data_IF_714350515368
#
_entry.id   IF_714350515368
#
_cell.length_a   1.000
_cell.length_b   1.000
_cell.length_c   1.000
_cell.angle_alpha   90.00
_cell.angle_beta   90.00
_cell.angle_gamma   90.00
#
_symmetry.space_group_name_H-M   'P 1'
#
loop_
_entity.id
_entity.type
_entity.pdbx_description
1 polymer ?
#
# COMPACT_ATOMS: atom_id res chain seq x y z
N UNK A 1 -37.31 -7.96 23.39
CA UNK A 1 -37.35 -8.92 24.55
C UNK A 1 -35.84 -8.76 25.18
N UNK A 2 -36.38 -9.18 26.56
CA UNK A 2 -35.41 -9.35 27.37
C UNK A 2 -33.96 -9.73 27.15
N UNK A 3 -32.90 -9.41 27.61
CA UNK A 3 -31.79 -9.90 26.95
C UNK A 3 -31.20 -11.01 27.90
N UNK A 4 -32.35 -11.51 28.78
CA UNK A 4 -32.27 -12.66 29.23
C UNK A 4 -32.66 -14.00 28.67
N UNK A 5 -33.75 -13.59 27.72
CA UNK A 5 -34.44 -14.84 27.17
C UNK A 5 -32.99 -15.29 26.01
N UNK A 6 -32.78 -13.92 25.09
CA UNK A 6 -31.63 -14.31 24.42
C UNK A 6 -30.40 -15.02 24.86
N UNK A 7 -30.09 -14.46 25.84
CA UNK A 7 -29.20 -15.46 26.09
C UNK A 7 -29.35 -16.96 26.71
N UNK A 8 -30.57 -17.57 27.07
CA UNK A 8 -30.89 -18.57 27.67
C UNK A 8 -30.96 -19.36 26.20
N UNK A 9 -32.12 -18.70 25.15
CA UNK A 9 -31.46 -19.71 23.76
C UNK A 9 -30.18 -19.13 23.07
N UNK A 10 -29.07 -19.15 23.30
CA UNK A 10 -27.68 -19.35 23.40
C UNK A 10 -27.76 -17.73 21.89
N UNK A 11 -28.30 -16.87 21.46
CA UNK A 11 -28.47 -16.50 20.73
C UNK A 11 -27.17 -15.81 19.94
N UNK A 12 -25.82 -15.46 20.97
CA UNK A 12 -24.99 -14.56 20.82
C UNK A 12 -24.13 -16.08 19.92
N UNK A 13 -24.30 -17.36 20.59
CA UNK A 13 -23.37 -18.29 19.72
C UNK A 13 -24.01 -18.68 18.51
N UNK A 14 -25.19 -18.65 18.34
CA UNK A 14 -26.14 -19.17 16.76
C UNK A 14 -25.39 -17.40 15.63
N UNK A 15 -25.52 -16.08 16.52
CA UNK A 15 -24.94 -14.84 15.72
C UNK A 15 -23.45 -15.27 15.24
N UNK A 16 -22.69 -15.61 16.16
CA UNK A 16 -21.01 -16.10 15.93
C UNK A 16 -20.90 -17.06 14.87
N UNK A 17 -21.89 -18.03 15.09
CA UNK A 17 -21.72 -19.32 13.78
C UNK A 17 -22.00 -18.76 12.56
N UNK A 18 -23.38 -17.67 12.67
CA UNK A 18 -23.66 -17.34 11.08
C UNK A 18 -22.21 -16.35 10.86
N UNK A 19 -21.94 -15.73 12.09
CA UNK A 19 -20.98 -14.38 11.40
C UNK A 19 -19.64 -15.21 10.73
N UNK A 20 -18.95 -16.54 11.21
CA UNK A 20 -18.13 -16.79 10.21
C UNK A 20 -18.56 -17.06 8.76
N UNK A 21 -19.49 -17.07 8.40
CA UNK A 21 -20.13 -17.47 7.07
C UNK A 21 -20.00 -15.91 6.57
N UNK A 22 -19.82 -14.43 6.71
CA UNK A 22 -19.74 -13.24 6.29
C UNK A 22 -18.09 -13.05 5.60
N UNK A 23 -18.12 -12.17 4.24
CA UNK A 23 -17.37 -12.52 3.15
C UNK A 23 -16.75 -11.17 3.63
N UNK A 24 -16.96 -10.32 4.55
CA UNK A 24 -16.26 -8.78 5.12
C UNK A 24 -16.34 -8.81 6.02
N UNK A 25 -14.88 -7.77 6.67
CA UNK A 25 -15.02 -7.88 8.56
C UNK A 25 -15.92 -7.15 9.20
N UNK A 26 -16.56 -6.35 8.29
CA UNK A 26 -17.79 -5.27 8.35
C UNK A 26 -19.16 -6.49 8.79
N UNK A 27 -18.95 -6.90 7.51
CA UNK A 27 -20.60 -7.97 7.52
C UNK A 27 -20.16 -9.19 8.71
N UNK A 28 -19.03 -9.57 9.46
CA UNK A 28 -19.23 -10.66 10.84
C UNK A 28 -18.79 -10.16 11.57
N UNK A 29 -18.74 -8.33 12.27
CA UNK A 29 -19.28 -7.52 13.00
C UNK A 29 -20.71 -7.15 13.39
N UNK A 30 -21.10 -6.78 11.96
CA UNK A 30 -22.69 -6.38 11.74
C UNK A 30 -23.46 -7.83 12.31
N UNK A 31 -23.20 -8.92 11.95
CA UNK A 31 -23.87 -10.39 12.37
C UNK A 31 -23.49 -10.77 13.65
N UNK A 32 -22.48 -10.15 14.51
CA UNK A 32 -22.65 -10.50 15.86
C UNK A 32 -23.18 -9.33 16.78
N UNK A 33 -23.65 -8.42 15.86
CA UNK A 33 -24.05 -7.12 16.74
C UNK A 33 -25.72 -7.66 16.24
N UNK A 34 -26.58 -8.75 15.96
CA UNK A 34 -27.76 -8.80 15.50
C UNK A 34 -27.94 -9.03 17.07
N UNK A 35 -29.63 -8.77 17.06
CA UNK A 35 -30.16 -9.25 18.47
C UNK A 35 -31.91 -9.67 17.79
N UNK A 36 -32.74 -10.55 18.53
CA UNK A 36 -33.99 -11.11 18.12
C UNK A 36 -34.73 -9.77 17.62
N UNK A 37 -35.23 -9.63 16.98
CA UNK A 37 -36.26 -8.27 16.09
C UNK A 37 -37.54 -8.29 17.30
N UNK A 38 -37.56 -6.90 17.59
CA UNK A 38 -38.41 -6.54 18.30
C UNK A 38 -40.00 -6.61 17.75
N UNK A 39 -41.26 -6.89 18.61
CA UNK A 39 -42.57 -6.56 18.12
C UNK A 39 -42.61 -5.71 17.36
N UNK A 40 -42.12 -4.30 17.57
CA UNK A 40 -42.22 -3.19 16.63
C UNK A 40 -41.86 -3.42 15.15
N UNK A 41 -40.83 -3.92 15.35
CA UNK A 41 -40.50 -4.19 13.90
C UNK A 41 -40.52 -5.33 12.94
N UNK A 42 -41.77 -6.39 13.73
CA UNK A 42 -42.50 -7.26 12.84
C UNK A 42 -43.04 -7.10 11.91
N UNK A 43 -43.42 -6.00 11.63
CA UNK A 43 -44.38 -6.17 10.39
C UNK A 43 -42.89 -5.62 8.71
N UNK A 44 -41.79 -5.49 9.21
CA UNK A 44 -40.77 -5.82 8.59
C UNK A 44 -40.37 -7.18 8.16
N UNK A 45 -40.59 -8.15 9.13
CA UNK A 45 -39.75 -9.83 9.11
C UNK A 45 -40.72 -10.14 7.17
N UNK A 46 -41.55 -10.14 7.05
CA UNK A 46 -41.99 -10.67 6.04
C UNK A 46 -40.72 -10.46 4.59
N UNK A 47 -40.80 -9.01 4.52
CA UNK A 47 -39.85 -8.59 3.42
C UNK A 47 -38.35 -8.73 3.55
N UNK A 48 -37.68 -8.76 5.10
CA UNK A 48 -37.01 -9.30 4.95
C UNK A 48 -36.03 -10.80 4.68
N UNK A 49 -37.29 -11.76 5.12
CA UNK A 49 -37.37 -13.04 4.82
C UNK A 49 -37.65 -13.41 3.00
N UNK A 50 -37.99 -12.42 2.61
CA UNK A 50 -38.13 -12.72 1.41
C UNK A 50 -37.18 -12.11 0.38
N UNK A 51 -36.53 -11.46 1.50
CA UNK A 51 -35.19 -10.62 0.64
C UNK A 51 -33.63 -12.28 0.79
N UNK A 52 -33.92 -12.96 1.96
CA UNK A 52 -32.95 -13.49 2.09
C UNK A 52 -33.36 -15.06 0.71
N UNK A 53 -34.69 -15.28 0.73
CA UNK A 53 -35.19 -16.36 -0.30
C UNK A 53 -34.71 -15.58 -1.47
N UNK A 54 -34.66 -14.43 -1.60
CA UNK A 54 -33.80 -14.19 -2.72
C UNK A 54 -32.58 -14.14 -3.48
N UNK A 55 -31.98 -13.73 -2.09
CA UNK A 55 -30.32 -13.47 -2.47
C UNK A 55 -30.21 -15.43 -2.39
N UNK A 56 -30.55 -16.45 -1.82
CA UNK A 56 -30.53 -17.73 -2.19
C UNK A 56 -30.41 -18.04 -2.94
N UNK A 57 -31.46 -17.68 -3.79
CA UNK A 57 -32.07 -18.07 -4.76
C UNK A 57 -30.73 -17.39 -6.48
N UNK A 58 -30.52 -16.10 -5.97
CA UNK A 58 -29.46 -15.26 -7.02
C UNK A 58 -28.42 -15.90 -6.66
N UNK A 59 -28.24 -16.53 -5.43
CA UNK A 59 -26.60 -17.61 -5.34
C UNK A 59 -26.20 -18.71 -5.72
N UNK A 60 -27.36 -19.68 -5.85
CA UNK A 60 -27.49 -20.76 -6.58
C UNK A 60 -27.60 -20.56 -7.96
N UNK A 61 -28.27 -20.02 -8.82
CA UNK A 61 -28.14 -19.44 -10.18
C UNK A 61 -26.96 -18.56 -10.95
N UNK A 62 -26.37 -17.58 -10.03
CA UNK A 62 -25.38 -16.65 -10.40
C UNK A 62 -24.57 -16.77 -9.75
N UNK A 63 -24.21 -17.53 -8.62
CA UNK A 63 -23.01 -17.74 -7.52
C UNK A 63 -22.76 -16.69 -6.87
N UNK A 64 -21.83 -16.89 -6.14
CA UNK A 64 -21.46 -15.66 -4.94
C UNK A 64 -21.53 -13.95 -5.28
N UNK A 65 -21.95 -13.48 -4.67
CA UNK A 65 -21.39 -12.10 -4.59
C UNK A 65 -20.49 -11.48 -4.20
N UNK A 66 -19.32 -11.34 -5.21
CA UNK A 66 -17.87 -10.63 -5.24
C UNK A 66 -17.46 -9.94 -3.54
N UNK A 67 -17.81 -10.04 -2.42
CA UNK A 67 -17.69 -9.37 -1.55
C UNK A 67 -16.27 -9.46 -0.59
N UNK A 68 -15.13 -10.56 -1.45
CA UNK A 68 -14.27 -11.39 -0.87
C UNK A 68 -13.06 -10.56 -0.57
N UNK A 69 -13.04 -9.46 -0.81
CA UNK A 69 -11.50 -8.78 -1.39
C UNK A 69 -12.16 -7.06 -0.92
N UNK A 70 -13.26 -7.08 -0.17
CA UNK A 70 -13.39 -5.73 -0.14
C UNK A 70 -12.55 -5.30 1.25
N UNK A 71 -11.99 -4.53 1.48
CA UNK A 71 -11.32 -4.35 2.88
C UNK A 71 -12.13 -3.33 3.58
N UNK A 72 -11.86 -2.90 4.98
CA UNK A 72 -12.58 -2.18 5.55
C UNK A 72 -11.19 -0.86 5.62
N UNK A 73 -11.35 -0.14 5.13
CA UNK A 73 -10.66 1.56 4.66
C UNK A 73 -10.83 2.27 5.81
N UNK A 74 -12.04 2.37 6.84
CA UNK A 74 -11.67 3.58 7.55
C UNK A 74 -10.91 3.97 8.36
N UNK A 75 -9.99 3.18 8.70
CA UNK A 75 -9.14 3.84 9.73
C UNK A 75 -7.56 4.56 8.17
N UNK A 76 -7.71 3.96 7.49
CA UNK A 76 -6.71 4.80 6.47
C UNK A 76 -7.61 5.65 5.51
N UNK A 77 -9.30 6.37 5.70
CA UNK A 77 -9.48 7.13 5.04
C UNK A 77 -9.73 8.51 6.45
N UNK A 78 -9.91 7.68 7.77
CA UNK A 78 -9.85 8.76 8.55
C UNK A 78 -8.22 9.56 8.82
N UNK A 79 -7.16 8.72 8.39
CA UNK A 79 -5.82 9.25 8.54
C UNK A 79 -5.57 10.23 7.38
N UNK A 80 -5.81 10.02 6.53
CA UNK A 80 -5.81 11.07 5.00
C UNK A 80 -6.74 12.17 5.26
N UNK A 81 -7.62 12.15 6.26
CA UNK A 81 -9.10 12.84 6.54
C UNK A 81 -7.79 14.87 7.12
N UNK A 82 -6.56 14.37 7.93
CA UNK A 82 -5.44 15.52 8.17
C UNK A 82 -4.96 15.78 6.74
N UNK A 83 -4.67 17.11 6.92
CA UNK A 83 -4.34 17.89 5.73
C UNK A 83 -2.61 17.54 5.39
N UNK A 84 -2.17 17.13 4.53
CA UNK A 84 -0.53 17.18 4.25
C UNK A 84 -0.14 15.27 4.77
N UNK A 85 -0.99 14.87 5.20
CA UNK A 85 -0.72 13.64 5.86
C UNK A 85 -0.87 12.30 4.23
N UNK A 86 -0.19 11.27 4.34
CA UNK A 86 0.14 9.98 3.40
C UNK A 86 -0.09 8.92 3.93
N UNK A 87 -0.39 7.89 3.21
CA UNK A 87 -0.44 6.73 3.15
C UNK A 87 0.39 5.96 2.81
N UNK A 88 1.16 4.86 2.96
CA UNK A 88 2.04 3.70 3.03
C UNK A 88 1.68 3.21 1.50
N UNK A 89 2.31 2.78 0.48
CA UNK A 89 2.41 2.25 -1.09
C UNK A 89 0.99 1.13 -0.86
N UNK A 90 1.65 0.45 0.21
CA UNK A 90 0.49 -1.50 0.83
C UNK A 90 -0.59 -0.47 0.64
N UNK A 91 -1.07 0.43 1.56
CA UNK A 91 -2.77 1.42 1.75
C UNK A 91 -3.47 1.57 0.48
N UNK A 92 -2.16 2.48 -0.18
CA UNK A 92 -3.06 2.57 -1.34
C UNK A 92 -3.55 1.53 -2.38
N UNK A 93 -2.29 0.70 -2.65
CA UNK A 93 -2.71 -0.03 -2.97
C UNK A 93 -3.69 -1.20 -2.99
N UNK A 94 -4.38 -1.37 -1.58
CA UNK A 94 -5.22 -1.94 -0.76
C UNK A 94 -6.90 -1.47 -0.79
N UNK A 95 -6.51 0.28 -1.08
CA UNK A 95 -7.73 0.81 -0.98
C UNK A 95 -8.07 0.80 -2.90
N UNK A 96 -6.99 0.51 -3.84
CA UNK A 96 -7.25 0.43 -5.21
C UNK A 96 -7.77 -1.02 -5.29
N UNK A 97 -7.52 -2.28 -4.34
CA UNK A 97 -8.09 -3.35 -4.63
C UNK A 97 -9.39 -3.08 -4.01
N UNK A 98 -10.03 -2.67 -3.23
CA UNK A 98 -11.28 -2.44 -2.48
C UNK A 98 -12.49 -1.85 -3.44
N UNK A 99 -11.64 -0.54 -4.62
CA UNK A 99 -12.41 0.26 -5.50
C UNK A 99 -12.54 -1.05 -6.75
N UNK A 100 -11.83 -1.75 -7.04
CA UNK A 100 -12.06 -3.15 -8.18
C UNK A 100 -13.02 -4.22 -7.79
N UNK A 101 -13.19 -4.08 -6.19
CA UNK A 101 -14.07 -5.50 -5.74
C UNK A 101 -15.50 -4.56 -5.67
N UNK A 102 -15.79 -3.39 -5.39
CA UNK A 102 -16.62 -2.61 -5.62
C UNK A 102 -17.11 -2.57 -7.15
N UNK A 103 -16.70 -1.98 -8.17
CA UNK A 103 -16.81 -2.08 -9.05
C UNK A 103 -17.48 -3.68 -9.94
N UNK A 104 -16.56 -4.20 -9.59
CA UNK A 104 -17.27 -6.16 -9.86
C UNK A 104 -18.71 -6.50 -9.03
N UNK A 105 -18.86 -5.42 -7.88
CA UNK A 105 -20.07 -5.64 -7.03
C UNK A 105 -20.98 -4.74 -8.03
N UNK A 106 -21.22 -3.56 -8.51
CA UNK A 106 -21.90 -2.60 -8.83
C UNK A 106 -22.32 -3.57 -10.40
N UNK A 107 -20.91 -3.81 -10.78
CA UNK A 107 -21.37 -4.93 -12.41
C UNK A 107 -22.40 -6.06 -11.96
N UNK A 108 -22.22 -6.56 -11.12
CA UNK A 108 -23.02 -7.97 -10.58
C UNK A 108 -24.64 -7.71 -10.69
N UNK A 109 -24.87 -6.10 -9.60
CA UNK A 109 -26.18 -5.78 -9.68
C UNK A 109 -26.74 -5.04 -10.46
N UNK A 110 -26.05 -4.77 -11.51
CA UNK A 110 -26.46 -4.53 -13.28
C UNK A 110 -27.21 -5.61 -13.84
N UNK A 111 -26.22 -6.68 -14.12
CA UNK A 111 -26.59 -7.75 -14.59
C UNK A 111 -27.56 -8.88 -13.91
N UNK A 112 -28.09 -8.28 -12.71
CA UNK A 112 -29.18 -9.26 -12.08
C UNK A 112 -30.38 -9.32 -13.12
N UNK A 113 -31.14 -10.35 -13.13
CA UNK A 113 -32.22 -10.78 -13.80
C UNK A 113 -33.29 -9.81 -13.23
N UNK A 114 -34.85 -9.37 -13.89
CA UNK A 114 -35.73 -8.89 -13.33
C UNK A 114 -36.47 -9.56 -12.36
N UNK A 115 -36.15 -10.59 -12.45
CA UNK A 115 -37.15 -11.69 -10.89
C UNK A 115 -36.18 -11.45 -9.80
N UNK A 116 -35.22 -10.54 -9.49
CA UNK A 116 -34.61 -10.22 -8.46
C UNK A 116 -34.36 -8.99 -8.17
N UNK A 117 -35.33 -7.61 -8.87
CA UNK A 117 -35.20 -6.64 -8.79
C UNK A 117 -35.13 -5.93 -7.08
N UNK A 118 -36.20 -6.17 -6.64
CA UNK A 118 -35.81 -6.17 -5.25
C UNK A 118 -34.43 -6.48 -4.64
N UNK A 119 -33.66 -6.79 -4.61
CA UNK A 119 -32.88 -7.15 -3.58
C UNK A 119 -31.91 -5.90 -4.56
N UNK A 120 -31.81 -5.09 -5.78
CA UNK A 120 -31.66 -3.79 -6.51
C UNK A 120 -31.15 -2.96 -5.66
N UNK A 121 -32.37 -2.81 -4.42
CA UNK A 121 -32.33 -1.76 -3.19
C UNK A 121 -30.78 -1.86 -2.00
N UNK A 122 -30.41 -3.23 -2.36
CA UNK A 122 -29.46 -3.46 -1.37
C UNK A 122 -27.67 -3.05 -2.12
N UNK A 123 -28.03 -2.69 -3.50
CA UNK A 123 -26.87 -2.13 -4.15
C UNK A 123 -27.21 -0.41 -4.76
N UNK A 124 -28.32 -0.64 -3.99
CA UNK A 124 -28.50 1.43 -4.78
C UNK A 124 -27.37 1.98 -3.62
N UNK A 125 -26.85 3.09 -4.39
CA UNK A 125 -25.91 4.34 -3.98
C UNK A 125 -24.72 3.79 -3.53
N UNK A 126 -24.24 2.32 -4.31
CA UNK A 126 -22.75 2.10 -4.22
C UNK A 126 -22.42 3.40 -5.72
N UNK A 127 -21.39 3.86 -5.66
CA UNK A 127 -20.31 4.55 -6.78
C UNK A 127 -19.06 3.66 -6.93
N UNK A 128 -18.70 3.81 -8.33
CA UNK A 128 -17.29 3.59 -8.35
C UNK A 128 -16.34 4.44 -8.53
N UNK A 129 -15.31 4.37 -7.67
CA UNK A 129 -14.07 4.96 -7.95
C UNK A 129 -13.17 4.82 -8.50
N UNK A 130 -13.30 4.77 -10.04
CA UNK A 130 -12.32 3.90 -11.45
C UNK A 130 -11.29 5.25 -11.26
N UNK A 131 -11.08 6.82 -11.34
CA UNK A 131 -10.45 7.39 -11.52
C UNK A 131 -9.49 7.19 -10.61
N UNK A 132 -9.71 7.51 -9.47
CA UNK A 132 -8.94 7.09 -8.33
C UNK A 132 -7.82 5.64 -8.48
N UNK A 133 -8.72 4.58 -8.54
CA UNK A 133 -8.30 3.18 -8.70
C UNK A 133 -7.46 3.45 -10.30
N UNK A 134 -7.10 3.70 -10.92
CA UNK A 134 -6.78 4.34 -12.15
C UNK A 134 -5.39 5.26 -11.87
N UNK A 135 -5.69 6.04 -11.00
CA UNK A 135 -4.19 6.79 -10.45
C UNK A 135 -3.36 6.07 -9.58
N UNK A 136 -3.69 5.71 -8.85
CA UNK A 136 -3.18 4.26 -7.97
C UNK A 136 -2.23 3.65 -8.43
N UNK A 137 -2.85 2.82 -9.17
CA UNK A 137 -2.57 1.62 -10.44
C UNK A 137 -1.42 1.78 -10.99
N UNK A 138 -1.56 3.14 -12.09
CA UNK A 138 -0.38 3.84 -12.57
C UNK A 138 0.80 4.45 -11.83
N UNK A 139 0.91 4.35 -10.17
CA UNK A 139 1.69 5.10 -9.69
C UNK A 139 2.88 3.68 -9.03
N UNK A 140 2.40 2.55 -9.00
CA UNK A 140 3.42 1.37 -8.74
C UNK A 140 2.78 0.19 -9.63
N UNK A 141 3.74 -0.50 -9.28
CA UNK A 141 4.31 -2.08 -9.98
C UNK A 141 3.66 -3.36 -9.06
N UNK A 142 4.00 -4.36 -10.02
CA UNK A 142 3.58 -5.86 -9.24
C UNK A 142 4.26 -6.11 -8.16
N UNK A 143 5.48 -5.57 -7.86
CA UNK A 143 6.19 -5.82 -6.48
C UNK A 143 5.74 -4.17 -5.62
N UNK A 144 4.67 -3.31 -5.85
CA UNK A 144 3.84 -2.40 -5.09
C UNK A 144 5.12 -1.49 -4.71
N UNK A 145 5.75 -1.40 -5.50
CA UNK A 145 6.93 -0.43 -5.45
C UNK A 145 6.57 1.11 -6.74
N UNK A 146 7.34 2.12 -6.47
CA UNK A 146 6.49 3.52 -6.77
C UNK A 146 7.58 3.35 -8.27
N UNK A 147 6.57 3.08 -9.57
CA UNK A 147 7.42 3.35 -10.70
C UNK A 147 7.98 4.56 -11.43
N UNK A 148 8.70 4.63 -12.02
CA UNK A 148 9.84 6.29 -12.49
C UNK A 148 8.70 6.55 -13.57
N UNK A 149 7.72 5.84 -13.92
CA UNK A 149 6.13 6.92 -14.78
C UNK A 149 5.60 8.12 -13.50
N UNK A 150 5.74 7.37 -12.39
CA UNK A 150 4.63 8.09 -11.23
C UNK A 150 4.71 9.85 -11.82
N UNK A 151 5.60 9.87 -11.76
CA UNK A 151 6.06 11.54 -12.54
C UNK A 151 7.31 11.85 -13.26
N UNK A 152 7.31 12.69 -14.02
CA UNK A 152 8.60 13.34 -15.21
C UNK A 152 9.96 13.72 -14.27
N UNK A 153 9.56 14.44 -12.67
CA UNK A 153 10.73 14.16 -11.67
C UNK A 153 11.23 13.36 -11.27
N UNK A 154 10.56 12.64 -10.98
CA UNK A 154 11.02 11.43 -10.26
C UNK A 154 11.54 10.18 -11.07
N UNK A 155 11.04 10.24 -12.16
CA UNK A 155 11.86 9.37 -13.51
C UNK A 155 13.53 10.27 -13.63
N UNK A 156 13.63 11.47 -13.76
CA UNK A 156 14.40 12.50 -13.58
C UNK A 156 15.44 12.44 -13.53
N UNK A 157 15.06 12.39 -11.71
CA UNK A 157 15.87 11.85 -10.39
C UNK A 157 16.93 10.78 -10.44
N UNK A 158 16.01 9.41 -10.65
CA UNK A 158 16.14 8.30 -11.16
C UNK A 158 17.33 8.25 -12.07
N UNK A 159 16.76 8.70 -13.03
CA UNK A 159 18.17 8.31 -13.93
C UNK A 159 19.51 9.36 -13.73
N UNK A 160 19.31 10.46 -13.28
CA UNK A 160 20.26 11.11 -12.56
C UNK A 160 21.09 10.82 -11.56
N UNK A 161 20.34 9.74 -10.64
CA UNK A 161 20.79 8.90 -9.62
C UNK A 161 22.04 7.94 -10.30
N UNK A 162 21.05 6.82 -11.19
CA UNK A 162 21.77 5.70 -12.18
C UNK A 162 23.45 6.21 -12.75
N UNK A 163 23.00 7.50 -13.38
CA UNK A 163 24.27 8.19 -14.12
C UNK A 163 25.22 8.51 -13.10
N UNK A 164 24.95 9.19 -11.82
CA UNK A 164 26.04 9.28 -10.96
C UNK A 164 26.56 8.04 -10.14
N UNK A 165 25.91 7.37 -10.08
CA UNK A 165 26.18 5.96 -9.24
C UNK A 165 27.26 5.37 -10.60
N UNK A 166 26.95 5.50 -12.16
CA UNK A 166 27.67 4.68 -12.85
C UNK A 166 29.02 5.51 -12.83
N UNK A 167 29.06 6.75 -13.03
CA UNK A 167 30.59 7.50 -12.91
C UNK A 167 31.14 6.75 -11.85
N UNK A 168 30.73 7.18 -10.69
CA UNK A 168 31.24 6.63 -9.45
C UNK A 168 32.14 5.52 -9.61
N UNK A 169 31.18 4.54 -9.73
CA UNK A 169 31.22 2.99 -10.04
C UNK A 169 32.97 3.15 -10.80
N UNK A 170 32.44 3.77 -11.91
CA UNK A 170 34.13 3.86 -12.96
C UNK A 170 35.57 4.29 -12.63
N UNK A 171 35.07 5.85 -12.03
CA UNK A 171 36.25 6.13 -10.81
C UNK A 171 36.58 4.88 -9.63
N UNK A 172 35.85 4.49 -8.92
CA UNK A 172 36.41 3.32 -8.06
C UNK A 172 37.10 2.54 -8.33
N UNK A 173 36.30 1.62 -9.63
CA UNK A 173 37.06 0.03 -10.23
C UNK A 173 38.47 0.52 -11.31
N UNK A 174 38.85 1.91 -11.51
CA UNK A 174 39.93 2.21 -11.83
C UNK A 174 41.20 2.44 -10.83
N UNK A 175 40.45 3.40 -9.40
CA UNK A 175 41.62 2.87 -8.39
C UNK A 175 41.60 1.28 -7.95
N UNK A 176 40.68 0.75 -8.13
CA UNK A 176 40.85 -0.88 -7.41
C UNK A 176 41.79 -1.73 -8.17
N UNK A 177 41.59 -1.38 -9.71
CA UNK A 177 42.64 -1.69 -10.94
C UNK A 177 43.93 -1.24 -11.22
N UNK A 178 44.02 0.02 -10.51
CA UNK A 178 45.48 0.73 -10.20
C UNK A 178 46.62 0.13 -9.71
N UNK A 179 47.42 -0.13 -10.79
CA UNK A 179 48.76 -1.28 -10.07
C UNK A 179 49.63 -0.45 -9.07
N UNK A 180 49.75 0.73 -8.34
CA UNK A 180 50.02 1.46 -8.06
C UNK A 180 49.12 1.89 -6.25
N UNK A 181 47.93 1.37 -6.43
CA UNK A 181 47.25 0.88 -5.08
C UNK A 181 46.76 -0.54 -4.81
N UNK A 182 47.61 -1.48 -5.53
CA UNK A 182 47.06 -2.73 -4.93
C UNK A 182 48.03 -2.77 -4.00
N UNK A 183 48.98 -2.47 -3.51
CA UNK A 183 49.00 -2.65 -1.74
C UNK A 183 48.68 -2.15 -0.63
N UNK A 184 48.04 -1.30 -0.97
CA UNK A 184 46.74 -0.59 0.38
C UNK A 184 45.87 -0.94 -0.35
N UNK A 185 45.01 -1.65 -1.05
CA UNK A 185 43.89 -2.42 -1.02
C UNK A 185 43.52 -3.51 -0.30
N UNK A 186 42.51 -3.81 0.31
CA UNK A 186 42.36 -5.08 1.47
C UNK A 186 41.74 -5.43 0.54
N UNK A 187 40.31 -5.86 0.44
CA UNK A 187 39.81 -6.31 -0.20
C UNK A 187 39.39 -5.59 -1.72
N UNK A 188 38.72 -6.58 -2.78
CA UNK A 188 38.75 -5.51 -4.26
C UNK A 188 37.30 -5.80 -4.55
N UNK A 189 36.40 -4.66 -3.46
CA UNK A 189 35.24 -4.70 -3.98
C UNK A 189 34.98 -2.82 -3.80
N UNK A 190 33.90 -2.12 -4.18
CA UNK A 190 33.40 -1.27 -4.12
C UNK A 190 32.31 -1.87 -3.01
N UNK A 191 32.29 -0.67 -1.59
CA UNK A 191 30.96 -1.05 -0.54
C UNK A 191 30.44 0.09 -0.59
N UNK A 192 29.57 0.19 0.33
CA UNK A 192 28.86 1.42 1.10
C UNK A 192 28.93 1.38 2.57
N UNK A 193 29.02 2.46 2.92
CA UNK A 193 29.25 2.82 4.79
C UNK A 193 28.98 4.10 4.85
N UNK A 194 27.87 4.63 5.50
CA UNK A 194 27.00 5.77 5.89
C UNK A 194 26.55 6.30 4.84
N UNK A 195 26.34 5.59 4.06
CA UNK A 195 25.19 5.72 2.83
C UNK A 195 26.30 6.98 1.87
N UNK A 196 27.09 6.32 1.61
CA UNK A 196 29.04 6.83 0.91
C UNK A 196 29.46 5.43 0.31
N UNK A 197 29.36 5.47 -0.83
CA UNK A 197 30.37 4.48 -1.65
C UNK A 197 31.63 4.86 -1.35
N UNK A 198 32.65 3.78 -1.04
CA UNK A 198 33.70 3.55 -0.19
C UNK A 198 34.63 2.08 -0.94
N UNK A 199 36.31 2.73 -0.82
CA UNK A 199 37.28 1.19 -1.05
C UNK A 199 37.94 1.01 0.41
N UNK A 200 37.44 -0.49 0.93
CA UNK A 200 38.45 -0.97 2.05
C UNK A 200 39.82 -0.86 1.64
N UNK A 201 40.22 -0.51 2.84
CA UNK A 201 41.95 0.08 2.13
C UNK A 201 42.95 0.07 3.70
N UNK A 202 44.12 -0.54 3.60
CA UNK A 202 45.00 -0.78 4.69
C UNK A 202 45.43 0.80 5.47
N UNK A 203 45.50 0.74 6.25
CA UNK A 203 46.01 2.06 7.13
C UNK A 203 47.07 3.02 6.62
N UNK A 204 47.82 2.13 5.54
CA UNK A 204 49.07 3.40 4.85
C UNK A 204 48.70 4.07 3.50
N UNK A 205 47.22 4.03 3.78
CA UNK A 205 46.67 4.25 2.37
C UNK A 205 47.42 5.93 1.63
N UNK A 206 47.27 6.75 2.75
CA UNK A 206 47.88 8.11 2.70
C UNK A 206 48.91 8.33 1.61
N UNK A 207 49.71 7.30 1.85
CA UNK A 207 51.38 7.50 1.01
C UNK A 207 50.57 7.10 -0.29
N UNK A 208 49.73 6.79 -0.53
CA UNK A 208 48.94 6.49 -2.80
C UNK A 208 47.77 7.67 -2.93
N UNK A 209 47.39 7.88 -2.15
CA UNK A 209 45.88 8.73 -2.20
C UNK A 209 45.42 9.30 -1.41
N UNK A 210 45.03 10.55 -1.50
CA UNK A 210 44.11 11.10 -0.63
C UNK A 210 42.50 10.42 -0.43
N UNK A 211 41.80 10.86 0.77
CA UNK A 211 40.78 10.54 0.85
C UNK A 211 39.91 10.48 2.21
N UNK A 212 38.79 10.32 2.26
CA UNK A 212 38.42 10.77 3.65
C UNK A 212 37.79 9.11 4.30
N UNK A 213 37.63 8.97 5.27
CA UNK A 213 37.60 7.53 5.88
C UNK A 213 36.43 7.75 6.89
N UNK A 214 35.41 7.36 5.99
CA UNK A 214 33.78 7.15 6.62
C UNK A 214 33.92 6.10 8.00
N UNK A 215 34.43 5.06 7.76
CA UNK A 215 34.34 3.71 8.60
C UNK A 215 36.04 2.80 8.35
N UNK A 216 35.98 2.21 10.05
CA UNK A 216 36.81 1.19 10.17
C UNK A 216 36.37 -0.08 10.57
N UNK A 217 36.63 -0.92 10.18
CA UNK A 217 36.65 -2.26 10.68
C UNK A 217 36.51 -2.89 12.23
N UNK A 218 36.16 -3.39 12.47
CA UNK A 218 36.03 -3.81 14.23
C UNK A 218 37.75 -4.26 14.72
N UNK A 219 38.48 -4.84 13.57
CA UNK A 219 39.73 -5.34 13.99
C UNK A 219 40.66 -4.31 13.62
N UNK A 220 40.65 -3.00 13.33
CA UNK A 220 41.13 -1.77 13.42
C UNK A 220 42.12 -2.17 12.03
N UNK A 221 41.79 -2.85 10.79
CA UNK A 221 42.92 -3.43 10.17
C UNK A 221 42.76 -2.67 8.94
N UNK A 222 41.11 -2.78 8.55
CA UNK A 222 40.68 -1.63 6.98
C UNK A 222 40.15 -0.90 7.52
N UNK A 223 40.15 0.09 6.59
CA UNK A 223 39.73 2.03 6.67
C UNK A 223 38.84 1.85 5.48
N UNK A 224 37.52 2.40 5.74
CA UNK A 224 36.95 2.78 4.43
C UNK A 224 36.58 3.55 3.72
N UNK A 225 37.40 3.98 2.56
CA UNK A 225 37.79 5.24 2.32
C UNK A 225 37.18 5.74 1.12
N UNK A 226 36.79 7.19 1.05
CA UNK A 226 36.25 7.87 0.23
C UNK A 226 37.39 8.45 -0.84
N UNK A 227 37.84 8.35 -1.82
CA UNK A 227 38.65 9.02 -2.68
C UNK A 227 38.19 10.32 -2.79
N UNK A 228 39.28 11.28 -2.90
CA UNK A 228 39.15 12.93 -3.23
C UNK A 228 37.77 13.30 -4.38
N UNK A 229 38.68 12.32 -5.55
CA UNK A 229 37.70 12.94 -6.86
C UNK A 229 36.34 12.14 -6.97
N UNK A 230 35.96 11.03 -5.61
CA UNK A 230 34.77 10.75 -5.89
C UNK A 230 33.60 11.37 -4.47
N UNK A 231 33.96 12.09 -3.86
CA UNK A 231 33.37 13.21 -2.77
C UNK A 231 32.36 13.97 -3.74
N UNK A 232 32.97 14.37 -4.63
CA UNK A 232 31.92 15.58 -4.99
C UNK A 232 30.50 14.25 -5.16
N UNK A 233 30.64 13.14 -6.10
CA UNK A 233 29.50 12.41 -6.89
C UNK A 233 28.99 12.05 -5.61
N UNK A 234 29.96 11.31 -4.61
CA UNK A 234 28.99 10.82 -3.35
C UNK A 234 28.21 11.79 -2.91
N UNK A 235 28.39 13.37 -2.71
CA UNK A 235 27.53 14.22 -2.33
C UNK A 235 26.03 14.52 -3.08
N UNK A 236 26.28 14.86 -4.21
CA UNK A 236 25.41 15.04 -5.27
C UNK A 236 24.75 13.62 -5.27
N UNK A 237 24.79 11.98 -4.96
CA UNK A 237 24.23 11.03 -4.99
C UNK A 237 23.29 10.95 -3.53
N UNK A 238 23.73 11.67 -2.87
CA UNK A 238 23.27 11.87 -1.26
C UNK A 238 22.27 13.00 -1.67
N UNK A 239 22.32 13.83 -2.18
CA UNK A 239 21.65 14.94 -2.23
C UNK A 239 20.51 14.64 -3.52
N UNK A 240 20.31 13.54 -4.71
CA UNK A 240 19.41 12.88 -5.16
C UNK A 240 18.74 12.16 -4.62
N UNK A 241 19.17 11.41 -3.89
CA UNK A 241 18.24 10.14 -3.03
C UNK A 241 17.70 10.96 -1.91
N UNK A 242 17.52 11.69 -1.68
CA UNK A 242 16.61 12.99 -0.85
C UNK A 242 15.66 13.38 -1.20
N UNK A 243 16.23 14.16 -2.36
CA UNK A 243 15.51 14.22 -3.81
C UNK A 243 14.26 13.17 -4.24
N UNK A 244 14.65 12.10 -4.30
CA UNK A 244 14.15 10.93 -4.70
C UNK A 244 12.62 10.70 -3.76
N UNK A 245 13.06 10.83 -2.19
CA UNK A 245 12.47 10.40 -1.15
C UNK A 245 11.22 11.61 -0.99
N UNK A 246 12.01 12.76 -1.20
CA UNK A 246 10.49 13.96 -0.98
C UNK A 246 9.31 14.11 -2.42
N UNK A 247 10.29 13.82 -3.75
CA UNK A 247 9.12 13.60 -4.47
C UNK A 247 8.51 11.72 -4.35
N UNK A 248 9.16 10.89 -4.05
CA UNK A 248 8.12 9.78 -3.51
C UNK A 248 7.13 10.45 -2.96
N UNK A 249 7.00 10.99 -1.59
CA UNK A 249 6.49 11.80 -0.47
C UNK A 249 5.16 12.46 -0.80
N UNK A 250 5.98 13.38 -1.92
CA UNK A 250 4.61 14.62 -2.50
C UNK A 250 3.62 13.33 -3.59
N UNK A 251 4.30 12.79 -4.08
CA UNK A 251 3.39 11.89 -5.07
C UNK A 251 2.38 11.07 -4.05
N UNK A 252 2.91 10.83 -3.13
CA UNK A 252 1.45 9.50 -1.94
C UNK A 252 0.75 10.88 -1.35
N UNK A 253 1.19 12.21 -1.25
CA UNK A 253 0.37 13.30 -0.75
C UNK A 253 -0.78 13.55 -1.61
N UNK A 254 -0.05 13.65 -3.09
CA UNK A 254 -1.53 14.08 -4.32
C UNK A 254 -2.58 13.09 -3.99
N UNK A 255 -1.90 11.61 -4.38
CA UNK A 255 -3.03 10.78 -4.38
C UNK A 255 -3.58 10.42 -2.78
N UNK A 256 -3.55 11.17 -1.83
CA UNK A 256 -3.63 11.14 -0.26
C UNK A 256 -5.46 12.54 -0.47
N UNK A 257 -4.54 13.12 -1.07
CA UNK A 257 -5.17 15.12 -1.57
C UNK A 257 -6.55 14.46 -2.44
N UNK A 258 -6.25 12.89 -3.48
CA UNK A 258 -7.82 13.21 -4.24
C UNK A 258 -8.19 12.22 -3.83
N UNK A 259 -8.41 11.10 -2.63
CA UNK A 259 -8.78 10.29 -1.67
C UNK A 259 -9.40 11.35 -0.68
N UNK A 260 -9.13 12.12 -0.24
CA UNK A 260 -9.16 13.10 0.93
C UNK A 260 -10.88 13.98 0.26
N UNK A 261 -10.72 14.44 -0.85
CA UNK A 261 -11.67 14.94 -1.31
C UNK A 261 -13.03 13.97 -2.03
N UNK A 262 -12.93 12.57 -1.47
CA UNK A 262 -14.01 11.72 -2.17
C UNK A 262 -14.31 10.64 -0.15
N UNK A 263 -13.20 11.43 0.58
CA UNK A 263 -13.70 10.47 1.86
C UNK A 263 -15.03 10.74 2.40
N UNK A 264 -15.49 11.07 2.08
CA UNK A 264 -17.14 11.29 2.43
C UNK A 264 -18.04 10.39 1.97
N UNK A 265 -17.98 9.92 0.09
CA UNK A 265 -18.90 9.27 -0.28
C UNK A 265 -17.71 7.92 -0.41
N UNK A 266 -16.62 7.32 -0.15
CA UNK A 266 -16.14 6.72 0.23
C UNK A 266 -16.21 5.50 1.50
N UNK A 267 -16.59 6.13 2.49
CA UNK A 267 -17.25 6.02 4.02
C UNK A 267 -18.37 5.55 3.51
N UNK A 268 -19.28 6.72 3.35
CA UNK A 268 -20.92 5.76 2.74
C UNK A 268 -21.29 4.91 2.06
N UNK A 269 -20.33 4.79 0.90
CA UNK A 269 -20.45 3.53 0.48
C UNK A 269 -20.12 2.42 0.73
N UNK A 270 -18.54 2.24 1.35
CA UNK A 270 -18.68 1.25 2.06
C UNK A 270 -19.03 0.88 3.60
N UNK A 271 -19.94 1.38 4.25
CA UNK A 271 -20.72 1.33 5.36
C UNK A 271 -21.94 0.78 4.58
N UNK A 272 -22.33 0.66 3.21
CA UNK A 272 -23.50 -0.80 2.61
C UNK A 272 -23.15 -1.60 2.68
N UNK A 273 -21.51 -2.59 2.28
CA UNK A 273 -21.47 -3.19 1.78
C UNK A 273 -20.70 -3.77 3.25
#
# INVERSE_FOLDING_TARGET
MESHAARVLEFPRLAERVARHARTRDGQAAVRQLSPFPPSAFPELPARLSQVVQFMELVAEHGSVPLSGVQNLAADIELIRVEETYLPPQALITIAETFRWLEKIIHFAAHMDEQFSSLRILFDGLSSFRPLTELIESCFDEREEMKDSASFALAEIRQQIKSTRRKLNTILEAHLQNPAYQPIIQDHLITHRNNRYVIPVKLNFRTFFSGIIHDQSRTQMTFFVEPVETIGLNNSLGILQQEEQEEEIRILKMIAGHLRAEAGEIVKVLGRV
#
